data_IF_875049445529
#
_entry.id   IF_875049445529
#
_cell.length_a   1.000
_cell.length_b   1.000
_cell.length_c   1.000
_cell.angle_alpha   90.00
_cell.angle_beta   90.00
_cell.angle_gamma   90.00
#
_symmetry.space_group_name_H-M   'P 1'
#
loop_
_entity.id
_entity.type
_entity.pdbx_description
1 polymer ?
#
# COMPACT_ATOMS: atom_id res chain seq x y z
N UNK A 1 -34.72 -12.51 -57.80
CA UNK A 1 -33.17 -13.15 -57.37
C UNK A 1 -33.52 -13.04 -55.54
N UNK A 2 -34.35 -14.26 -55.36
CA UNK A 2 -34.98 -14.72 -54.06
C UNK A 2 -33.68 -15.37 -52.89
N UNK A 3 -32.85 -15.42 -53.54
CA UNK A 3 -31.84 -16.64 -52.75
C UNK A 3 -30.46 -15.14 -51.85
N UNK A 4 -30.77 -14.21 -52.35
CA UNK A 4 -29.64 -12.91 -51.06
C UNK A 4 -30.66 -12.74 -49.85
N UNK A 5 -32.05 -13.35 -49.70
CA UNK A 5 -32.56 -13.39 -48.14
C UNK A 5 -31.93 -14.38 -47.44
N UNK A 6 -32.05 -15.46 -47.88
CA UNK A 6 -31.47 -16.70 -47.20
C UNK A 6 -30.24 -16.79 -46.66
N UNK A 7 -29.31 -16.01 -47.12
CA UNK A 7 -28.03 -16.05 -46.39
C UNK A 7 -27.55 -14.63 -45.19
N UNK A 8 -28.75 -13.81 -44.89
CA UNK A 8 -28.48 -12.38 -44.17
C UNK A 8 -28.51 -13.19 -42.75
N UNK A 9 -29.52 -14.28 -42.23
CA UNK A 9 -29.29 -14.84 -40.86
C UNK A 9 -27.59 -15.58 -41.10
N UNK A 10 -27.42 -15.92 -41.39
CA UNK A 10 -26.20 -16.89 -41.45
C UNK A 10 -25.25 -15.95 -41.31
N UNK A 11 -24.86 -14.92 -42.02
CA UNK A 11 -24.15 -13.80 -41.56
C UNK A 11 -24.13 -12.84 -40.20
N UNK A 12 -25.24 -12.52 -39.76
CA UNK A 12 -25.61 -12.08 -38.53
C UNK A 12 -25.32 -12.96 -37.49
N UNK A 13 -25.53 -14.41 -37.22
CA UNK A 13 -25.24 -14.99 -36.61
C UNK A 13 -23.76 -15.16 -36.52
N UNK A 14 -22.81 -15.66 -37.45
CA UNK A 14 -21.12 -15.53 -37.76
C UNK A 14 -20.32 -14.32 -37.31
N UNK A 15 -21.10 -13.01 -37.23
CA UNK A 15 -20.64 -11.63 -37.01
C UNK A 15 -21.04 -11.38 -35.39
N UNK A 16 -22.33 -11.97 -34.78
CA UNK A 16 -22.29 -12.27 -33.21
C UNK A 16 -21.54 -13.30 -33.35
N UNK A 17 -21.10 -14.14 -33.22
CA UNK A 17 -20.15 -15.36 -32.65
C UNK A 17 -18.48 -14.43 -32.21
N UNK A 18 -18.15 -13.71 -33.64
CA UNK A 18 -16.58 -13.59 -33.66
C UNK A 18 -16.65 -11.90 -33.15
N UNK A 19 -17.96 -10.92 -32.45
CA UNK A 19 -17.82 -10.40 -31.94
C UNK A 19 -17.79 -10.90 -30.14
N UNK A 20 -18.51 -11.64 -29.89
CA UNK A 20 -18.28 -12.69 -28.64
C UNK A 20 -17.22 -13.03 -28.22
N UNK A 21 -16.12 -13.77 -29.04
CA UNK A 21 -14.98 -14.41 -28.83
C UNK A 21 -14.08 -13.26 -28.52
N UNK A 22 -13.99 -11.97 -29.55
CA UNK A 22 -13.27 -10.90 -29.22
C UNK A 22 -13.26 -10.33 -28.12
N UNK A 23 -15.03 -10.05 -27.59
CA UNK A 23 -14.98 -9.38 -26.09
C UNK A 23 -14.36 -10.30 -25.40
N UNK A 24 -14.73 -11.86 -24.80
CA UNK A 24 -14.42 -12.61 -23.93
C UNK A 24 -12.44 -12.22 -23.94
N UNK A 25 -11.76 -12.61 -25.17
CA UNK A 25 -10.51 -12.97 -25.34
C UNK A 25 -9.91 -11.49 -24.84
N UNK A 26 -10.31 -10.06 -24.91
CA UNK A 26 -10.41 -9.15 -24.64
C UNK A 26 -10.63 -8.82 -22.61
N UNK A 27 -11.20 -10.36 -22.52
CA UNK A 27 -11.64 -9.85 -20.96
C UNK A 27 -10.77 -10.78 -20.40
N UNK A 28 -10.17 -11.57 -21.00
CA UNK A 28 -9.38 -12.75 -20.06
C UNK A 28 -7.97 -12.25 -20.18
N UNK A 29 -7.58 -10.95 -20.80
CA UNK A 29 -5.99 -10.81 -21.02
C UNK A 29 -6.58 -9.44 -19.85
N UNK A 30 -7.48 -8.37 -20.01
CA UNK A 30 -7.86 -7.83 -18.65
C UNK A 30 -7.53 -8.28 -17.40
N UNK A 31 -7.96 -9.43 -16.93
CA UNK A 31 -7.73 -10.34 -16.01
C UNK A 31 -6.93 -10.79 -15.69
N UNK A 32 -6.05 -10.85 -17.03
CA UNK A 32 -4.83 -11.29 -16.42
C UNK A 32 -3.91 -10.11 -16.09
N UNK A 33 -4.14 -8.95 -16.69
CA UNK A 33 -3.33 -7.96 -16.33
C UNK A 33 -3.82 -7.16 -15.05
N UNK A 34 -4.79 -7.46 -14.64
CA UNK A 34 -5.35 -6.93 -13.09
C UNK A 34 -4.81 -7.78 -11.97
N UNK A 35 -4.95 -9.14 -12.20
CA UNK A 35 -3.64 -9.82 -11.36
C UNK A 35 -1.98 -9.48 -11.77
N UNK A 36 -1.48 -8.92 -12.53
CA UNK A 36 -0.24 -8.81 -12.75
C UNK A 36 -0.03 -7.52 -11.77
N UNK A 37 -1.25 -6.82 -11.85
CA UNK A 37 -1.23 -5.34 -10.90
C UNK A 37 -1.28 -5.47 -9.42
N UNK A 38 -2.66 -6.40 -9.43
CA UNK A 38 -2.94 -6.78 -7.66
C UNK A 38 -1.43 -7.17 -7.21
N UNK A 39 -0.56 -8.29 -7.75
CA UNK A 39 0.64 -8.63 -7.34
C UNK A 39 1.68 -7.23 -7.27
N UNK A 40 1.80 -6.40 -8.50
CA UNK A 40 2.39 -5.19 -8.15
C UNK A 40 2.36 -4.58 -6.72
N UNK A 41 0.69 -4.10 -7.11
CA UNK A 41 0.62 -3.59 -5.88
C UNK A 41 0.75 -3.86 -4.49
N UNK A 42 0.57 -5.37 -4.52
CA UNK A 42 0.23 -6.08 -2.62
C UNK A 42 2.64 -6.04 -2.72
N UNK A 43 3.19 -6.27 -3.76
CA UNK A 43 4.82 -6.01 -3.64
C UNK A 43 5.30 -4.46 -3.09
N UNK A 44 5.16 -3.52 -3.84
CA UNK A 44 4.64 -2.49 -3.59
C UNK A 44 4.76 -2.00 -1.84
N UNK A 45 3.02 -2.49 -1.74
CA UNK A 45 3.07 -2.22 -0.33
C UNK A 45 4.30 -3.03 0.79
N UNK A 46 4.45 -3.85 0.36
CA UNK A 46 5.70 -4.52 1.58
C UNK A 46 6.68 -4.12 1.69
N UNK A 47 7.62 -3.24 0.20
CA UNK A 47 8.63 -2.87 -0.01
C UNK A 47 8.16 -1.27 1.31
N UNK A 48 7.07 -0.79 1.11
CA UNK A 48 6.58 0.47 1.85
C UNK A 48 6.78 0.83 3.32
N UNK A 49 6.15 -0.78 3.87
CA UNK A 49 6.08 -0.91 4.77
C UNK A 49 7.56 -2.06 5.60
N UNK A 50 8.14 -2.33 4.53
CA UNK A 50 9.75 -2.27 5.44
C UNK A 50 10.66 -1.01 5.26
N UNK A 51 10.34 -0.48 4.50
CA UNK A 51 11.12 1.03 4.53
C UNK A 51 10.62 1.82 5.50
N UNK A 52 9.48 2.24 6.13
CA UNK A 52 8.69 2.82 7.12
C UNK A 52 9.41 1.75 8.67
N UNK A 53 9.15 0.82 8.47
CA UNK A 53 10.33 -0.30 9.82
C UNK A 53 10.90 0.09 9.88
N UNK A 54 12.10 0.38 8.80
CA UNK A 54 13.79 0.40 8.82
C UNK A 54 14.23 1.89 9.68
N UNK A 55 13.14 2.99 8.64
CA UNK A 55 13.62 4.10 9.41
C UNK A 55 12.87 4.30 10.55
N UNK A 56 11.53 4.15 11.03
CA UNK A 56 11.51 3.96 12.51
C UNK A 56 12.62 3.38 13.10
N UNK A 57 12.85 2.41 13.29
CA UNK A 57 14.10 1.54 13.65
C UNK A 57 15.67 2.59 13.72
N UNK A 58 16.06 3.20 12.84
CA UNK A 58 17.03 4.16 12.43
C UNK A 58 16.64 5.47 13.63
N UNK A 59 15.44 5.85 13.69
CA UNK A 59 14.98 6.94 14.21
C UNK A 59 14.85 6.67 16.08
N UNK A 60 14.38 5.41 16.24
CA UNK A 60 14.85 4.49 17.66
C UNK A 60 16.64 4.47 17.87
N UNK A 61 17.14 4.42 17.20
CA UNK A 61 18.69 3.82 17.47
C UNK A 61 19.20 6.01 17.46
N UNK A 62 18.87 6.79 16.80
CA UNK A 62 19.13 7.79 17.11
C UNK A 62 18.34 8.24 18.48
N UNK A 63 17.38 8.26 19.02
CA UNK A 63 17.21 8.60 20.04
C UNK A 63 17.59 8.11 21.27
N UNK A 64 17.83 6.85 21.62
CA UNK A 64 18.78 6.29 22.47
C UNK A 64 20.19 6.44 22.37
N UNK A 65 21.28 6.50 21.03
CA UNK A 65 22.31 6.79 21.65
C UNK A 65 21.91 8.77 21.91
N UNK A 66 21.21 9.55 21.69
CA UNK A 66 21.24 10.95 22.50
C UNK A 66 21.00 10.92 23.57
N UNK A 67 19.96 10.01 24.16
CA UNK A 67 19.51 9.69 25.73
C UNK A 67 20.78 9.43 26.42
N UNK A 68 21.53 8.11 25.93
CA UNK A 68 22.92 7.91 26.61
C UNK A 68 23.67 8.64 26.56
N UNK A 69 24.14 9.98 25.36
CA UNK A 69 25.03 11.01 25.07
C UNK A 69 24.88 11.71 26.52
N UNK A 70 23.32 12.06 26.32
CA UNK A 70 23.09 13.31 27.42
C UNK A 70 22.97 12.99 28.51
N UNK A 71 22.96 11.49 29.23
CA UNK A 71 22.81 10.88 30.19
C UNK A 71 24.36 10.65 31.01
N UNK A 72 25.85 10.39 29.89
CA UNK A 72 26.95 10.34 29.95
C UNK A 72 27.31 11.82 30.43
N UNK A 73 27.45 12.86 29.67
CA UNK A 73 27.49 14.23 30.08
C UNK A 73 26.69 14.60 31.44
N UNK A 74 25.67 14.30 31.69
CA UNK A 74 24.99 14.88 33.12
C UNK A 74 26.03 14.23 34.00
N UNK A 75 26.19 13.00 33.85
CA UNK A 75 26.76 12.16 35.01
C UNK A 75 28.86 12.97 35.12
N UNK A 76 29.28 13.04 34.03
CA UNK A 76 30.30 13.79 34.05
C UNK A 76 30.44 15.45 35.06
N UNK A 77 29.56 15.66 34.57
CA UNK A 77 29.38 16.95 35.13
C UNK A 77 28.86 17.08 36.46
N UNK A 78 27.87 16.04 36.41
CA UNK A 78 27.85 15.88 38.04
C UNK A 78 29.31 15.50 39.20
N UNK A 79 29.83 14.89 38.29
CA UNK A 79 31.06 14.02 39.21
C UNK A 79 32.40 15.28 39.15
N UNK A 80 32.09 16.35 37.85
CA UNK A 80 33.42 17.43 37.74
C UNK A 80 32.93 18.65 39.33
N UNK A 81 31.37 18.52 39.42
CA UNK A 81 31.04 19.62 40.33
C UNK A 81 30.92 19.00 41.71
N UNK A 82 31.45 17.73 41.79
CA UNK A 82 31.31 17.45 43.41
C UNK A 82 30.03 17.13 43.56
N UNK A 83 28.58 17.27 42.88
CA UNK A 83 27.41 17.27 43.45
C UNK A 83 26.78 15.52 42.81
N UNK A 84 27.65 14.43 43.02
CA UNK A 84 27.24 13.56 42.62
C UNK A 84 26.22 12.96 42.88
N UNK A 85 25.31 12.35 42.27
CA UNK A 85 23.68 11.21 43.25
C UNK A 85 22.97 12.39 43.93
N UNK A 86 23.05 13.66 43.57
CA UNK A 86 22.24 14.60 44.21
C UNK A 86 20.68 15.03 43.66
N UNK A 87 19.89 15.15 44.19
CA UNK A 87 18.24 15.36 43.63
C UNK A 87 18.02 15.82 42.15
N UNK A 88 18.75 16.97 42.19
CA UNK A 88 18.96 17.84 41.35
C UNK A 88 19.57 16.95 39.89
N UNK A 89 20.53 15.61 39.72
CA UNK A 89 21.09 15.06 38.83
C UNK A 89 19.98 14.22 38.78
N UNK A 90 18.97 13.66 39.65
CA UNK A 90 17.87 12.53 39.24
C UNK A 90 16.75 13.14 38.96
N UNK A 91 16.04 14.42 38.79
CA UNK A 91 15.50 15.27 37.96
C UNK A 91 16.18 15.42 37.12
N UNK A 92 17.26 15.81 36.26
CA UNK A 92 17.68 15.82 35.32
C UNK A 92 17.37 14.48 34.52
N UNK A 93 18.33 13.52 34.94
CA UNK A 93 18.45 12.37 34.41
C UNK A 93 16.34 12.25 33.85
N UNK A 94 15.70 12.16 35.05
CA UNK A 94 14.20 11.44 34.67
C UNK A 94 13.45 12.37 33.23
N UNK A 95 14.00 13.80 33.39
CA UNK A 95 13.76 14.87 32.49
C UNK A 95 14.08 13.91 31.29
N UNK A 96 15.69 13.77 31.14
CA UNK A 96 16.39 13.28 29.57
C UNK A 96 15.18 12.04 29.11
N UNK A 97 14.80 11.16 30.62
CA UNK A 97 14.27 9.97 30.54
C UNK A 97 12.62 9.84 29.32
N UNK A 98 11.90 11.29 30.13
CA UNK A 98 10.72 11.30 29.83
C UNK A 98 10.37 11.84 28.16
N UNK A 99 11.84 12.74 27.77
CA UNK A 99 11.72 13.11 26.56
C UNK A 99 11.82 12.37 25.52
N UNK A 100 12.90 11.11 26.29
CA UNK A 100 13.08 10.17 24.77
C UNK A 100 11.65 8.96 25.01
N UNK A 101 11.19 9.03 25.92
CA UNK A 101 9.95 8.35 25.80
C UNK A 101 8.88 8.94 25.00
N UNK A 102 8.95 10.18 25.41
CA UNK A 102 7.72 10.74 24.18
C UNK A 102 8.15 10.82 22.64
N UNK A 103 9.48 10.96 22.13
CA UNK A 103 10.32 10.80 20.91
C UNK A 103 9.87 9.53 20.88
N UNK A 104 10.29 8.64 21.64
CA UNK A 104 9.80 6.65 20.72
C UNK A 104 8.66 6.62 20.58
N UNK A 105 7.37 7.50 21.53
CA UNK A 105 5.88 7.49 21.86
C UNK A 105 5.73 8.06 20.18
N UNK A 106 6.25 9.35 19.53
CA UNK A 106 5.87 9.72 18.85
C UNK A 106 6.47 9.40 17.20
N UNK A 107 7.79 8.53 17.73
CA UNK A 107 8.32 7.26 16.21
C UNK A 107 7.20 6.76 16.15
N UNK A 108 6.91 5.46 17.07
CA UNK A 108 6.02 4.31 16.81
C UNK A 108 4.02 5.06 16.35
N UNK A 109 3.69 6.11 16.91
CA UNK A 109 2.42 6.44 16.45
C UNK A 109 2.89 7.08 15.24
N UNK A 110 3.78 7.72 14.53
CA UNK A 110 4.10 8.28 13.04
C UNK A 110 3.70 6.69 12.27
N UNK A 111 4.69 5.36 12.95
CA UNK A 111 5.18 4.69 12.15
C UNK A 111 3.08 3.56 11.89
N UNK A 112 2.61 3.72 13.18
CA UNK A 112 1.50 3.12 12.66
C UNK A 112 0.52 4.14 11.86
N UNK A 113 0.20 5.26 12.02
CA UNK A 113 -0.25 6.09 11.23
C UNK A 113 0.01 5.84 9.22
N UNK A 114 1.61 6.01 9.20
CA UNK A 114 2.16 5.72 8.19
C UNK A 114 1.68 4.47 7.72
N UNK A 115 1.08 3.47 8.13
CA UNK A 115 1.09 2.24 8.08
C UNK A 115 -0.17 1.83 7.74
N UNK A 116 -1.49 2.75 8.13
CA UNK A 116 -2.51 3.12 7.97
C UNK A 116 -3.02 3.59 6.50
N UNK A 117 -2.09 4.40 6.12
CA UNK A 117 -2.44 5.23 5.44
C UNK A 117 -1.72 4.22 4.05
N UNK A 118 -0.98 3.43 4.36
CA UNK A 118 0.02 2.39 3.10
C UNK A 118 -1.45 1.25 2.59
N UNK A 119 -2.13 0.97 4.03
CA UNK A 119 -3.32 0.17 4.00
C UNK A 119 -4.15 0.53 3.06
N UNK A 120 -4.78 2.15 3.77
CA UNK A 120 -5.54 2.44 2.89
C UNK A 120 -5.63 2.64 1.63
N UNK A 121 -4.34 3.01 1.57
CA UNK A 121 -3.63 3.72 -0.49
C UNK A 121 -4.19 2.69 -0.91
N UNK A 122 -3.45 1.28 -0.67
CA UNK A 122 -3.67 -0.55 -0.89
C UNK A 122 -5.50 -0.62 -1.53
N UNK A 123 -6.06 -0.45 -0.38
CA UNK A 123 -7.21 -1.01 -0.54
C UNK A 123 -8.31 -0.13 -1.84
N UNK A 124 -7.79 1.14 -1.92
CA UNK A 124 -8.18 1.89 -2.97
C UNK A 124 -7.35 1.44 -4.65
N UNK A 125 -6.25 1.21 -4.19
CA UNK A 125 -5.59 0.95 -5.49
C UNK A 125 -6.42 -0.57 -5.99
N UNK A 126 -6.22 -1.37 -5.38
CA UNK A 126 -7.55 -2.57 -5.22
C UNK A 126 -8.52 -2.49 -6.08
N UNK A 127 -9.52 -1.72 -5.36
CA UNK A 127 -11.22 -1.43 -5.95
C UNK A 127 -10.70 -0.91 -6.96
N UNK A 128 -9.70 0.14 -7.34
CA UNK A 128 -9.92 0.66 -8.59
C UNK A 128 -9.15 -0.40 -9.56
N UNK A 129 -8.30 -1.16 -9.55
CA UNK A 129 -7.99 -2.56 -10.82
C UNK A 129 -9.31 -3.41 -10.91
N UNK A 130 -10.50 -3.43 -9.24
CA UNK A 130 -11.30 -4.16 -9.68
C UNK A 130 -12.71 -3.61 -10.35
N UNK A 131 -12.84 -2.22 -10.21
CA UNK A 131 -14.40 -2.07 -11.21
C UNK A 131 -13.65 -1.34 -12.64
N UNK A 132 -12.45 -1.86 -12.83
CA UNK A 132 -11.77 -1.42 -14.31
C UNK A 132 -11.73 -2.90 -14.82
N UNK A 133 -12.23 -3.92 -14.38
CA UNK A 133 -11.98 -5.09 -15.29
C UNK A 133 -13.46 -5.60 -15.18
N UNK A 134 -13.78 -6.08 -15.91
CA UNK A 134 -15.16 -6.32 -16.73
C UNK A 134 -15.11 -7.93 -16.29
N UNK A 135 -16.20 -8.19 -16.08
CA UNK A 135 -16.71 -9.56 -15.71
C UNK A 135 -17.11 -10.58 -17.16
N UNK A 136 -16.55 -11.12 -17.17
CA UNK A 136 -16.34 -12.33 -18.57
C UNK A 136 -17.89 -12.28 -19.13
N UNK A 137 -18.98 -12.94 -18.06
CA UNK A 137 -20.27 -12.77 -18.87
C UNK A 137 -20.89 -11.42 -19.04
N UNK A 138 -20.39 -10.02 -18.32
CA UNK A 138 -20.77 -8.71 -18.87
C UNK A 138 -20.52 -8.34 -20.43
N UNK A 139 -19.05 -8.89 -20.49
CA UNK A 139 -17.83 -8.67 -21.74
C UNK A 139 -18.63 -9.86 -22.60
N UNK A 140 -19.25 -10.58 -22.23
CA UNK A 140 -19.84 -11.49 -23.56
C UNK A 140 -21.25 -10.94 -23.53
N UNK A 141 -21.93 -10.46 -22.56
CA UNK A 141 -23.33 -10.25 -22.79
C UNK A 141 -23.25 -8.85 -24.17
N UNK A 142 -22.56 -8.21 -23.73
CA UNK A 142 -22.05 -6.91 -24.88
C UNK A 142 -21.86 -7.04 -26.01
N UNK A 143 -20.87 -8.09 -26.30
CA UNK A 143 -20.79 -8.52 -27.51
C UNK A 143 -21.89 -9.64 -28.12
N UNK A 144 -22.54 -9.82 -27.65
CA UNK A 144 -24.29 -10.37 -28.18
C UNK A 144 -24.80 -9.49 -28.68
N UNK A 145 -25.05 -8.54 -27.63
CA UNK A 145 -26.31 -7.05 -28.50
C UNK A 145 -25.12 -6.41 -29.11
N UNK A 146 -24.12 -6.15 -29.58
CA UNK A 146 -23.50 -5.50 -30.93
C UNK A 146 -23.41 -5.92 -32.17
N UNK A 147 -23.68 -7.91 -31.90
CA UNK A 147 -23.42 -8.28 -32.90
C UNK A 147 -25.02 -8.80 -33.91
N UNK A 148 -26.14 -8.14 -32.82
CA UNK A 148 -27.34 -8.17 -33.25
C UNK A 148 -27.98 -6.75 -34.12
N UNK A 149 -27.44 -5.67 -33.83
CA UNK A 149 -27.41 -4.53 -34.52
C UNK A 149 -27.28 -4.45 -35.95
#
# INVERSE_FOLDING_TARGET
>A
MPWVAAIAPYVAAAAAVASTYVAIDSAQEQKANAKKAKKLATEKLGIQKAQATAEAKQQRSVTARRLATQLDASRVLAGASGVSGGASQLVLESAYAADARNDLTTISTNQARSGQGFDMNFRNNILSIDSQTPSVGAAAFSGAMQGIG
#
